data_IF_614350831100
#
_entry.id   IF_614350831100
#
_cell.length_a   1.000
_cell.length_b   1.000
_cell.length_c   1.000
_cell.angle_alpha   90.00
_cell.angle_beta   90.00
_cell.angle_gamma   90.00
#
_symmetry.space_group_name_H-M   'P 1'
#
loop_
_entity.id
_entity.type
_entity.pdbx_description
1 polymer ?
#
# COMPACT_ATOMS: atom_id res chain seq x y z
N UNK A 1 -14.80 -51.02 52.12
CA UNK A 1 -15.89 -50.66 50.62
C UNK A 1 -15.88 -48.98 50.82
N UNK A 2 -14.64 -48.16 50.45
CA UNK A 2 -13.96 -47.54 48.94
C UNK A 2 -15.77 -47.69 48.01
N UNK A 3 -15.79 -45.97 47.77
CA UNK A 3 -16.13 -45.74 46.35
C UNK A 3 -16.50 -44.60 46.58
N UNK A 4 -15.60 -43.69 46.08
CA UNK A 4 -15.46 -42.38 44.66
C UNK A 4 -15.78 -41.45 44.58
N UNK A 5 -15.54 -40.08 44.79
CA UNK A 5 -15.08 -39.13 43.33
C UNK A 5 -16.07 -38.53 42.33
N UNK A 6 -16.15 -37.78 41.83
CA UNK A 6 -15.57 -36.46 41.48
C UNK A 6 -16.27 -35.42 41.41
N UNK A 7 -15.99 -34.32 41.66
CA UNK A 7 -16.17 -33.23 40.90
C UNK A 7 -15.68 -32.96 39.53
N UNK A 8 -16.28 -32.41 39.12
CA UNK A 8 -15.82 -31.59 37.19
C UNK A 8 -17.38 -30.85 36.89
N UNK A 9 -16.99 -29.65 37.01
CA UNK A 9 -17.78 -28.37 36.61
C UNK A 9 -17.46 -28.33 34.57
N UNK A 10 -17.90 -29.00 33.80
CA UNK A 10 -17.33 -28.64 32.09
C UNK A 10 -17.99 -27.76 31.99
N UNK A 11 -16.68 -26.62 32.08
CA UNK A 11 -16.97 -25.00 31.29
C UNK A 11 -16.64 -25.38 30.21
N UNK A 12 -17.19 -25.33 29.50
CA UNK A 12 -17.55 -24.94 27.56
C UNK A 12 -17.34 -23.55 27.69
N UNK A 13 -15.67 -23.78 27.18
CA UNK A 13 -14.83 -22.31 26.90
C UNK A 13 -15.23 -22.46 25.06
N UNK A 14 -16.05 -21.22 24.63
CA UNK A 14 -16.01 -20.87 23.55
C UNK A 14 -14.71 -19.97 22.87
N UNK A 15 -13.98 -21.01 22.08
CA UNK A 15 -12.92 -20.17 21.35
C UNK A 15 -13.28 -19.74 20.23
N UNK A 16 -14.14 -18.90 19.91
CA UNK A 16 -14.16 -18.19 18.81
C UNK A 16 -12.84 -17.54 18.18
N UNK A 17 -12.37 -18.23 17.22
CA UNK A 17 -11.33 -17.62 16.94
C UNK A 17 -12.20 -16.84 14.90
N UNK A 18 -12.11 -15.52 15.66
CA UNK A 18 -12.28 -14.43 14.83
C UNK A 18 -11.36 -14.19 14.35
N UNK A 19 -10.82 -14.70 13.04
CA UNK A 19 -9.92 -14.46 12.13
C UNK A 19 -10.25 -13.01 11.92
N UNK A 20 -8.97 -12.03 12.64
CA UNK A 20 -9.43 -10.55 12.23
C UNK A 20 -9.22 -10.37 11.00
N UNK A 21 -9.34 -10.58 10.11
CA UNK A 21 -8.82 -10.19 8.64
C UNK A 21 -9.94 -8.87 8.26
N UNK A 22 -9.43 -7.91 8.15
CA UNK A 22 -10.15 -6.34 8.34
C UNK A 22 -10.09 -5.85 6.72
N UNK A 23 -11.79 -6.46 6.07
CA UNK A 23 -11.84 -5.94 5.08
C UNK A 23 -12.13 -3.88 4.69
N UNK A 24 -11.37 -3.62 6.32
CA UNK A 24 -11.05 -2.08 6.39
C UNK A 24 -10.20 -1.81 5.56
N UNK A 25 -10.32 -0.79 4.96
CA UNK A 25 -9.32 0.11 3.89
C UNK A 25 -8.20 0.14 4.97
N UNK A 26 -6.83 0.32 4.80
CA UNK A 26 -5.77 1.04 5.56
C UNK A 26 -5.11 1.80 4.42
N UNK A 27 -5.61 3.08 4.62
CA UNK A 27 -5.05 4.38 4.06
C UNK A 27 -3.04 5.11 4.62
N UNK A 28 -2.75 4.94 3.87
CA UNK A 28 -1.41 5.85 4.02
C UNK A 28 -1.17 7.22 3.13
N UNK A 29 -0.75 8.13 3.61
CA UNK A 29 -0.42 9.54 3.37
C UNK A 29 1.17 9.50 2.87
N UNK A 30 1.27 10.45 1.77
CA UNK A 30 2.52 10.65 1.67
C UNK A 30 2.23 12.59 0.81
N UNK A 31 3.22 13.42 1.56
CA UNK A 31 3.04 15.07 0.89
C UNK A 31 4.06 14.75 0.52
N UNK A 32 3.84 14.93 -1.17
CA UNK A 32 5.05 15.65 -2.00
C UNK A 32 4.81 16.98 -2.65
N UNK A 33 5.37 18.08 -1.62
CA UNK A 33 5.63 19.46 -1.54
C UNK A 33 5.73 20.11 -2.65
N UNK A 34 6.94 19.36 -3.49
CA UNK A 34 7.32 20.32 -4.59
C UNK A 34 6.16 20.02 -5.87
N UNK A 35 5.45 18.96 -5.57
CA UNK A 35 4.51 18.65 -6.50
C UNK A 35 3.26 19.38 -5.93
N UNK A 36 2.80 19.94 -4.79
CA UNK A 36 1.70 20.76 -4.20
C UNK A 36 0.33 19.19 -4.21
N UNK A 37 0.76 17.78 -4.15
CA UNK A 37 0.01 17.09 -4.13
C UNK A 37 0.39 15.92 -2.42
N UNK A 38 -0.77 15.44 -2.12
CA UNK A 38 -0.93 14.63 -1.42
C UNK A 38 -1.42 13.44 -1.92
N UNK A 39 -0.58 12.10 -2.14
CA UNK A 39 -1.28 11.09 -2.49
C UNK A 39 -1.10 10.33 -1.15
N UNK A 40 -2.41 9.35 -1.55
CA UNK A 40 -2.73 8.30 -0.23
C UNK A 40 -3.12 6.79 -1.21
N UNK A 41 -1.99 5.96 -0.66
CA UNK A 41 -2.20 4.54 -1.01
C UNK A 41 -3.16 3.82 0.08
N UNK A 42 -4.54 2.97 0.01
CA UNK A 42 -5.39 1.98 0.77
C UNK A 42 -5.07 1.10 0.56
N UNK A 43 -4.69 -0.09 1.04
CA UNK A 43 -4.69 -1.37 0.91
C UNK A 43 -5.68 -2.18 1.43
N UNK A 44 -6.37 -2.66 0.80
CA UNK A 44 -7.38 -3.81 1.27
C UNK A 44 -7.32 -5.29 1.12
N UNK A 45 -7.86 -6.10 2.62
CA UNK A 45 -7.21 -7.62 2.24
C UNK A 45 -8.71 -7.81 0.99
N UNK A 46 -8.37 -8.85 0.33
CA UNK A 46 -9.05 -10.00 -0.77
C UNK A 46 -9.34 -11.36 -0.11
N UNK A 47 -8.55 -11.67 0.84
CA UNK A 47 -8.16 -13.10 1.29
C UNK A 47 -7.89 -13.07 2.41
N UNK A 48 -8.68 -13.69 3.39
CA UNK A 48 -9.04 -13.99 5.09
C UNK A 48 -7.47 -14.41 5.11
N UNK A 49 -6.67 -15.64 4.57
CA UNK A 49 -5.62 -15.88 4.82
C UNK A 49 -4.32 -15.94 3.86
N UNK A 50 -4.74 -15.19 2.72
CA UNK A 50 -3.49 -15.10 2.03
C UNK A 50 -2.72 -13.42 1.56
N UNK A 51 -1.48 -13.28 1.41
CA UNK A 51 -1.03 -11.70 1.45
C UNK A 51 -1.70 -11.11 0.49
N UNK A 52 -3.10 -10.76 0.09
CA UNK A 52 -3.74 -10.41 -1.10
C UNK A 52 -4.51 -8.75 -1.00
N UNK A 53 -4.14 -8.37 -1.64
CA UNK A 53 -4.52 -6.90 -1.71
C UNK A 53 -4.99 -6.20 -2.81
N UNK A 54 -5.92 -5.08 -2.66
CA UNK A 54 -6.37 -4.72 -3.50
C UNK A 54 -6.09 -3.01 -3.33
N UNK A 55 -5.39 -2.29 -4.21
CA UNK A 55 -4.27 -1.22 -3.84
C UNK A 55 -5.40 -0.29 -4.63
N UNK A 56 -5.66 1.37 -4.03
CA UNK A 56 -6.08 2.03 -4.44
C UNK A 56 -5.78 3.55 -3.84
N UNK A 57 -5.16 4.12 -4.95
CA UNK A 57 -4.69 5.14 -5.36
C UNK A 57 -5.29 6.66 -4.97
N UNK A 58 -5.30 7.23 -4.20
CA UNK A 58 -5.91 8.99 -4.11
C UNK A 58 -5.40 9.84 -4.40
N UNK A 59 -5.03 10.97 -5.40
CA UNK A 59 -4.27 11.98 -5.59
C UNK A 59 -5.03 13.35 -5.63
N UNK A 60 -4.64 13.89 -3.90
CA UNK A 60 -5.37 15.46 -4.09
C UNK A 60 -4.71 16.70 -4.06
N UNK A 61 -4.62 17.65 -4.87
CA UNK A 61 -3.52 18.47 -5.08
C UNK A 61 -4.35 19.77 -3.95
N UNK A 62 -3.38 20.29 -3.20
CA UNK A 62 -3.60 21.81 -2.34
C UNK A 62 -4.30 22.41 -3.61
N UNK A 63 -4.21 22.74 -4.76
CA UNK A 63 -5.05 23.48 -5.94
C UNK A 63 -6.50 22.53 -6.35
N UNK A 64 -7.26 21.83 -5.45
CA UNK A 64 -8.57 21.72 -5.46
C UNK A 64 -8.48 20.17 -6.43
N UNK A 65 -7.93 19.70 -7.28
CA UNK A 65 -8.36 18.74 -8.38
C UNK A 65 -7.79 17.61 -7.07
N UNK A 66 -8.70 16.13 -7.48
CA UNK A 66 -8.63 15.48 -7.06
C UNK A 66 -8.53 14.28 -7.93
N UNK A 67 -8.33 12.66 -7.65
CA UNK A 67 -8.59 11.55 -8.36
C UNK A 67 -8.33 9.98 -7.55
N UNK A 68 -9.19 8.94 -8.62
CA UNK A 68 -8.73 7.76 -7.78
C UNK A 68 -8.58 7.00 -8.79
N UNK A 69 -8.00 6.11 -8.39
CA UNK A 69 -7.06 5.09 -9.64
C UNK A 69 -6.58 3.71 -8.83
N UNK A 70 -7.75 2.56 -9.40
CA UNK A 70 -6.80 1.19 -8.93
C UNK A 70 -5.42 1.17 -9.86
N UNK A 71 -4.59 0.37 -8.31
CA UNK A 71 -3.46 -0.07 -8.87
C UNK A 71 -3.11 -1.43 -9.01
N UNK A 72 -2.22 -1.98 -9.77
CA UNK A 72 -1.94 -3.49 -9.34
C UNK A 72 -1.92 -4.09 -8.38
N UNK A 73 -2.66 -5.06 -8.20
CA UNK A 73 -2.84 -5.49 -6.84
C UNK A 73 -1.49 -6.00 -6.16
N UNK A 74 -1.58 -6.45 -5.02
CA UNK A 74 -0.28 -6.79 -4.47
C UNK A 74 -0.70 -8.35 -3.95
N UNK A 75 -0.12 -9.20 -4.48
CA UNK A 75 -0.31 -11.08 -4.75
C UNK A 75 0.88 -11.79 -3.40
N UNK A 76 1.38 -11.03 -2.65
CA UNK A 76 1.87 -11.78 -1.98
C UNK A 76 3.13 -11.00 -1.45
N UNK A 77 4.14 -10.42 -2.22
CA UNK A 77 4.93 -9.68 -1.96
C UNK A 77 5.38 -8.38 -3.37
N UNK A 78 4.18 -8.04 -3.89
CA UNK A 78 4.65 -7.16 -5.18
C UNK A 78 3.44 -5.76 -4.67
N UNK A 79 3.28 -5.30 -3.27
CA UNK A 79 3.01 -4.36 -2.57
C UNK A 79 3.80 -2.58 -2.84
N UNK A 80 4.73 -3.35 -2.67
CA UNK A 80 5.42 -1.78 -3.19
C UNK A 80 5.14 -1.14 -4.45
N UNK A 81 5.24 0.63 -3.59
CA UNK A 81 5.13 1.42 -5.22
C UNK A 81 6.11 2.77 -4.41
N UNK A 82 6.87 2.84 -5.00
CA UNK A 82 7.94 3.94 -5.02
C UNK A 82 7.20 4.96 -6.31
N UNK A 83 7.82 5.98 -5.28
CA UNK A 83 7.22 7.38 -5.20
C UNK A 83 8.40 7.98 -6.16
N UNK A 84 8.73 8.45 -7.29
CA UNK A 84 9.86 9.33 -8.02
C UNK A 84 8.77 10.98 -8.68
N UNK A 85 9.90 11.61 -8.52
CA UNK A 85 9.75 12.88 -8.84
C UNK A 85 10.14 13.18 -10.53
N UNK A 86 9.46 13.47 -11.10
CA UNK A 86 10.15 13.73 -12.69
C UNK A 86 10.15 15.63 -12.98
N UNK A 87 10.68 15.75 -14.13
CA UNK A 87 10.27 17.55 -14.44
C UNK A 87 9.14 17.91 -14.48
N UNK A 88 8.67 18.88 -14.89
CA UNK A 88 7.30 20.05 -15.27
C UNK A 88 6.43 19.16 -13.96
N UNK A 89 7.01 18.72 -12.66
CA UNK A 89 5.81 18.46 -11.66
C UNK A 89 4.78 17.11 -11.68
N UNK A 90 5.64 16.29 -12.72
CA UNK A 90 5.14 15.30 -13.01
C UNK A 90 5.65 14.16 -12.00
N UNK A 91 4.57 13.75 -11.18
CA UNK A 91 4.84 12.06 -10.00
C UNK A 91 4.47 11.07 -10.78
N UNK A 92 5.57 10.07 -10.51
CA UNK A 92 5.67 8.77 -11.10
C UNK A 92 5.06 7.84 -9.66
N UNK A 93 4.33 6.96 -9.49
CA UNK A 93 3.70 5.98 -8.66
C UNK A 93 3.78 4.56 -9.37
N UNK A 94 5.71 4.02 -9.58
CA UNK A 94 5.75 2.68 -10.21
C UNK A 94 6.03 1.42 -8.74
N UNK A 95 4.85 0.40 -9.25
CA UNK A 95 4.98 -0.75 -8.86
C UNK A 95 5.84 -1.78 -9.63
N UNK A 96 6.27 -2.88 -9.33
CA UNK A 96 6.79 -4.25 -9.65
C UNK A 96 5.98 -4.45 -11.33
N UNK A 97 4.59 -4.26 -11.39
CA UNK A 97 4.12 -4.78 -12.60
C UNK A 97 3.08 -3.74 -12.99
N UNK A 98 3.13 -2.27 -13.00
CA UNK A 98 2.40 -1.06 -13.07
C UNK A 98 3.41 0.01 -12.71
N UNK A 99 3.38 1.31 -13.75
CA UNK A 99 3.71 2.31 -13.81
C UNK A 99 2.57 3.66 -13.39
N UNK A 100 2.28 4.42 -13.17
CA UNK A 100 1.79 5.33 -13.16
C UNK A 100 1.72 6.40 -12.85
N UNK A 101 1.97 7.46 -14.22
CA UNK A 101 2.11 9.07 -14.08
C UNK A 101 1.20 9.79 -13.74
N UNK A 102 1.15 10.61 -12.76
CA UNK A 102 0.19 11.44 -12.56
C UNK A 102 0.80 12.97 -12.68
N UNK A 103 0.06 13.60 -13.92
CA UNK A 103 0.00 15.35 -13.77
C UNK A 103 -0.74 16.18 -12.76
N UNK A 104 0.02 16.83 -11.96
CA UNK A 104 -0.22 17.48 -10.85
C UNK A 104 -0.93 18.56 -11.11
N UNK A 105 -1.19 19.15 -12.01
CA UNK A 105 -2.53 20.44 -12.70
C UNK A 105 -3.93 19.93 -12.70
N UNK A 106 -4.06 18.41 -13.25
CA UNK A 106 -5.14 18.24 -13.42
C UNK A 106 -5.50 17.07 -12.19
N UNK A 107 -4.85 16.47 -11.87
CA UNK A 107 -4.58 15.02 -11.01
C UNK A 107 -5.31 14.18 -11.74
N UNK A 108 -5.13 13.98 -13.36
CA UNK A 108 -5.15 12.42 -13.81
C UNK A 108 -3.68 12.03 -13.85
N UNK A 109 -4.37 10.50 -13.57
CA UNK A 109 -3.73 9.22 -13.49
C UNK A 109 -3.57 8.36 -14.82
N UNK A 110 -2.32 8.31 -15.80
CA UNK A 110 -2.31 6.93 -16.40
C UNK A 110 -1.20 6.21 -16.16
N UNK A 111 -1.78 5.02 -16.78
CA UNK A 111 -1.10 3.84 -17.19
C UNK A 111 -0.01 3.95 -18.15
N UNK A 112 1.46 3.97 -17.87
CA UNK A 112 2.82 3.70 -17.98
C UNK A 112 3.35 2.67 -18.97
N UNK A 113 4.03 2.33 -20.02
CA UNK A 113 4.87 1.35 -20.03
C UNK A 113 6.11 1.89 -19.41
N UNK A 114 6.80 0.97 -18.38
CA UNK A 114 8.41 1.48 -17.71
C UNK A 114 9.53 1.98 -18.81
N UNK A 115 8.93 1.62 -19.79
CA UNK A 115 10.65 2.09 -20.79
C UNK A 115 10.12 3.76 -21.34
N UNK A 116 9.08 4.07 -20.87
CA UNK A 116 8.46 5.68 -21.72
C UNK A 116 8.47 6.36 -20.08
N UNK A 117 8.88 5.85 -18.95
CA UNK A 117 9.08 7.10 -18.18
C UNK A 117 10.39 7.68 -18.12
N UNK A 118 10.32 9.04 -17.89
CA UNK A 118 12.00 9.53 -18.02
C UNK A 118 12.86 9.37 -16.78
N UNK A 119 14.41 9.00 -17.42
CA UNK A 119 15.08 8.68 -16.15
C UNK A 119 15.86 9.40 -15.85
N UNK A 120 15.89 10.36 -15.61
CA UNK A 120 16.22 11.74 -15.00
C UNK A 120 14.94 12.08 -13.82
N UNK A 121 14.61 11.53 -12.96
CA UNK A 121 14.03 10.82 -11.78
C UNK A 121 14.55 11.08 -10.92
N UNK A 122 13.79 12.07 -9.35
CA UNK A 122 14.52 11.88 -7.91
C UNK A 122 13.71 10.72 -7.18
N UNK A 123 14.13 9.93 -6.82
CA UNK A 123 13.41 8.79 -5.38
C UNK A 123 12.79 9.76 -4.45
N UNK A 124 12.01 10.01 -4.68
CA UNK A 124 10.95 10.46 -2.96
C UNK A 124 10.87 9.44 -1.73
N UNK A 125 10.54 8.24 -2.00
CA UNK A 125 9.93 7.65 -0.89
C UNK A 125 9.41 6.38 -1.64
N UNK A 126 8.88 5.48 -0.43
CA UNK A 126 8.03 4.34 -1.17
C UNK A 126 6.67 4.15 -0.22
N UNK A 127 5.69 3.68 -0.61
CA UNK A 127 4.50 3.45 0.00
C UNK A 127 4.69 1.42 -0.02
N UNK A 128 4.89 0.94 1.61
CA UNK A 128 5.39 -0.59 1.64
C UNK A 128 5.22 -1.46 3.01
N UNK A 129 5.44 -2.27 3.08
CA UNK A 129 5.08 -3.12 4.06
C UNK A 129 6.37 -2.67 5.58
N UNK A 130 6.37 -2.69 6.64
CA UNK A 130 7.23 -2.86 7.78
C UNK A 130 7.55 -4.21 7.66
N UNK A 131 8.17 -4.39 9.01
CA UNK A 131 8.92 -5.65 8.90
C UNK A 131 7.48 -6.66 10.22
N UNK A 132 6.85 -6.05 10.26
CA UNK A 132 5.56 -6.37 11.12
C UNK A 132 4.11 -5.93 10.19
N UNK A 133 4.64 -6.20 8.73
CA UNK A 133 3.42 -6.29 7.71
C UNK A 133 2.69 -5.01 8.00
N UNK A 134 2.80 -3.89 8.36
CA UNK A 134 1.82 -2.83 8.63
C UNK A 134 2.25 -1.89 7.29
N UNK A 135 0.99 -0.99 6.43
CA UNK A 135 1.05 -0.43 5.54
C UNK A 135 1.90 0.80 5.79
N UNK A 136 2.78 1.02 5.41
CA UNK A 136 3.25 2.71 5.85
C UNK A 136 4.09 3.15 4.98
N UNK A 137 4.49 4.33 4.63
CA UNK A 137 5.33 5.40 4.03
C UNK A 137 6.31 5.49 4.54
N UNK A 138 7.93 5.27 3.89
CA UNK A 138 9.28 5.37 4.11
C UNK A 138 9.36 6.61 3.20
N UNK A 139 9.79 7.79 3.79
CA UNK A 139 10.38 8.90 2.63
C UNK A 139 11.86 8.61 2.28
N UNK A 140 12.05 8.83 1.31
CA UNK A 140 13.83 8.16 0.71
C UNK A 140 14.60 8.70 2.44
N UNK A 141 14.89 9.57 3.11
CA UNK A 141 15.67 9.92 3.97
C UNK A 141 15.78 8.58 4.81
N UNK A 142 14.42 8.30 5.12
CA UNK A 142 14.68 7.17 6.07
C UNK A 142 15.30 5.95 5.59
N UNK A 143 14.36 5.74 4.25
CA UNK A 143 15.06 4.05 3.05
C UNK A 143 15.35 4.55 1.85
N UNK A 144 16.16 4.25 1.20
CA UNK A 144 16.52 4.27 0.21
C UNK A 144 15.74 3.92 -0.51
N UNK A 145 16.21 3.81 -1.76
CA UNK A 145 15.81 2.45 -3.17
C UNK A 145 15.74 1.24 -3.04
N UNK A 146 14.87 0.97 -3.26
CA UNK A 146 15.17 -0.41 -2.93
C UNK A 146 14.97 -1.07 -4.65
N UNK A 147 15.46 -1.87 -5.22
CA UNK A 147 15.59 -2.45 -6.34
C UNK A 147 13.91 -3.23 -6.75
N UNK A 148 13.10 -3.76 -7.91
CA UNK A 148 12.37 -4.47 -7.73
C UNK A 148 12.89 -6.23 -7.76
N UNK A 149 12.39 -7.14 -7.54
CA UNK A 149 13.22 -8.16 -7.75
C UNK A 149 12.96 -8.38 -9.14
N UNK A 150 13.65 -8.44 -9.75
CA UNK A 150 14.09 -9.31 -11.28
C UNK A 150 13.63 -10.60 -10.78
N UNK A 151 12.49 -11.47 -11.53
CA UNK A 151 12.20 -12.71 -11.84
C UNK A 151 12.42 -13.34 -13.12
#
# INVERSE_FOLDING_TARGET
MSTRSWSAIVGSAVLLCIGCNSNTPEPVSAEISSAELRLTIARMATDPFLQRFTLTMHVNSMSGCSSSTELFPDTGYAGRRNIYQAAKGKVYVVGQYDARVIDSQNCRTSLSEFRSLDRDVIFVGSFDQDEAKHWRYFPAAQRPELPFEKR
#
